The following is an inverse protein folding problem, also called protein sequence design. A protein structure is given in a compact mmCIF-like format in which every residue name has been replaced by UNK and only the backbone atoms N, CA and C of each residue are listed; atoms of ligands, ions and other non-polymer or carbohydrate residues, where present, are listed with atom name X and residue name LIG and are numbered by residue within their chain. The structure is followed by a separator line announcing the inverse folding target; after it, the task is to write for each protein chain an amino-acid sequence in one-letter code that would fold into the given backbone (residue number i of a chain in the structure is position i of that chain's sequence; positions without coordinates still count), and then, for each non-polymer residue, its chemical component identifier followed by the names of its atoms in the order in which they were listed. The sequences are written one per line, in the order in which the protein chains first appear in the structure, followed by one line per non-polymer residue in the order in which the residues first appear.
data_IF_298229976212
#
_entry.id   IF_298229976212
#
_cell.length_a   1.000
_cell.length_b   1.000
_cell.length_c   1.000
_cell.angle_alpha   90.00
_cell.angle_beta   90.00
_cell.angle_gamma   90.00
#
_symmetry.space_group_name_H-M   'P 1'
#
loop_
_entity.id
_entity.type
_entity.pdbx_description
1 polymer ?
#
# COMPACT_ATOMS: atom_id res chain seq x y z
N UNK A 1 -8.23 5.05 -22.92
CA UNK A 1 -9.21 6.32 -22.51
C UNK A 1 -8.41 7.81 -22.49
N UNK A 2 -8.62 8.39 -22.87
CA UNK A 2 -7.74 9.62 -22.81
C UNK A 2 -8.01 10.15 -21.34
N UNK A 3 -7.13 10.69 -20.46
CA UNK A 3 -7.08 10.93 -19.17
C UNK A 3 -7.26 12.69 -19.04
N UNK A 4 -8.21 13.20 -18.47
CA UNK A 4 -8.46 14.97 -18.54
C UNK A 4 -7.43 15.12 -17.11
N UNK A 5 -7.82 16.75 -17.29
CA UNK A 5 -6.58 17.37 -16.69
C UNK A 5 -7.37 17.41 -14.83
N UNK A 6 -8.51 17.23 -14.70
CA UNK A 6 -9.11 16.69 -13.60
C UNK A 6 -8.90 15.77 -12.91
N UNK A 7 -8.68 14.74 -13.79
CA UNK A 7 -8.53 13.34 -13.32
C UNK A 7 -7.40 13.26 -13.08
N UNK A 8 -6.60 13.74 -13.85
CA UNK A 8 -4.75 13.68 -13.96
C UNK A 8 -4.70 14.64 -12.10
N UNK A 9 -5.35 15.50 -11.70
CA UNK A 9 -4.86 16.25 -10.51
C UNK A 9 -5.54 15.25 -9.63
N UNK A 10 -7.11 14.63 -9.55
CA UNK A 10 -7.23 13.38 -8.51
C UNK A 10 -5.84 12.48 -8.47
N UNK A 11 -5.57 11.92 -9.29
CA UNK A 11 -4.35 11.00 -9.40
C UNK A 11 -3.36 11.41 -8.42
N UNK A 12 -2.52 12.45 -9.10
CA UNK A 12 -2.04 12.85 -8.28
C UNK A 12 -2.12 13.50 -6.45
N UNK A 13 -3.09 14.01 -6.50
CA UNK A 13 -3.56 14.02 -5.28
C UNK A 13 -3.69 12.74 -4.05
N UNK A 14 -4.26 11.67 -4.83
CA UNK A 14 -4.49 10.72 -4.26
C UNK A 14 -2.76 9.81 -4.26
N UNK A 15 -1.88 10.19 -4.88
CA UNK A 15 -0.36 9.52 -4.29
C UNK A 15 -0.07 10.36 -3.47
N UNK A 16 0.08 11.66 -3.30
CA UNK A 16 0.01 12.49 -2.23
C UNK A 16 -0.35 11.84 -0.36
N UNK A 17 -1.52 11.95 -0.68
CA UNK A 17 -2.18 11.43 -0.04
C UNK A 17 -2.05 9.61 0.62
N UNK A 18 -1.63 8.77 -0.41
CA UNK A 18 -0.50 7.77 0.23
C UNK A 18 0.76 8.06 0.63
N UNK A 19 1.53 9.10 0.14
CA UNK A 19 2.74 9.61 1.08
C UNK A 19 2.60 9.93 2.47
N UNK A 20 1.12 11.01 3.05
CA UNK A 20 1.02 11.45 3.96
C UNK A 20 0.29 10.55 4.98
N UNK A 21 -0.14 9.39 4.21
CA UNK A 21 -0.71 8.30 5.33
C UNK A 21 0.50 7.51 5.94
N UNK A 22 1.43 7.26 4.78
CA UNK A 22 2.86 5.99 5.18
C UNK A 22 3.38 6.90 5.92
N UNK A 23 3.73 7.88 5.97
CA UNK A 23 4.49 8.75 7.06
C UNK A 23 3.95 8.81 8.54
N UNK A 24 2.23 8.85 8.23
CA UNK A 24 1.90 9.34 9.27
C UNK A 24 1.77 7.43 10.51
N UNK A 25 1.23 6.63 9.35
CA UNK A 25 1.94 4.92 10.00
C UNK A 25 2.85 4.69 10.31
N UNK A 26 4.50 5.28 9.74
CA UNK A 26 5.78 5.37 10.03
C UNK A 26 5.65 6.21 11.82
N UNK A 27 5.17 6.90 12.32
CA UNK A 27 5.23 7.66 13.29
C UNK A 27 4.74 6.78 14.38
N UNK A 28 3.35 6.08 13.98
CA UNK A 28 3.09 5.23 15.22
C UNK A 28 3.12 3.52 15.07
N UNK A 29 3.24 2.90 14.30
CA UNK A 29 3.09 1.25 14.27
C UNK A 29 4.07 0.41 15.13
N UNK A 30 4.78 1.12 15.86
CA UNK A 30 6.03 0.87 16.93
C UNK A 30 4.99 0.32 17.89
N UNK A 31 4.23 0.63 18.13
CA UNK A 31 3.04 1.00 19.38
C UNK A 31 1.85 0.00 18.94
N UNK A 32 1.52 -1.31 20.08
CA UNK A 32 0.41 -1.87 19.46
C UNK A 32 -0.60 -0.95 20.14
N UNK A 33 -1.21 -0.28 20.81
CA UNK A 33 -2.17 0.45 21.18
C UNK A 33 -2.84 1.04 20.10
N UNK A 34 -1.92 1.71 19.18
CA UNK A 34 -2.45 1.98 17.98
C UNK A 34 -2.63 1.14 16.59
N UNK A 35 -3.14 0.04 16.61
CA UNK A 35 -3.14 -0.96 15.57
C UNK A 35 -4.45 -1.09 14.77
N UNK A 36 -5.45 -0.17 16.08
CA UNK A 36 -6.93 0.32 14.42
C UNK A 36 -6.33 1.60 13.96
N UNK A 37 -5.80 2.47 14.62
CA UNK A 37 -5.38 3.53 13.82
C UNK A 37 -4.82 3.15 12.43
N UNK A 38 -3.29 2.32 12.59
CA UNK A 38 -2.94 2.10 11.28
C UNK A 38 -3.74 1.40 10.53
N UNK A 39 -4.41 -0.07 10.89
CA UNK A 39 -5.33 -0.55 9.67
C UNK A 39 -6.39 0.34 9.21
N UNK A 40 -7.01 1.47 9.40
CA UNK A 40 -7.73 2.53 8.97
C UNK A 40 -6.78 2.86 8.38
N UNK A 41 -5.88 3.29 8.19
CA UNK A 41 -4.99 4.05 7.25
C UNK A 41 -4.73 3.21 6.13
N UNK A 42 -3.84 2.24 6.77
CA UNK A 42 -3.74 0.63 5.39
C UNK A 42 -4.56 0.68 4.56
N UNK A 43 -5.59 0.31 5.13
CA UNK A 43 -7.26 0.52 4.38
C UNK A 43 -7.07 1.70 3.46
N UNK A 44 -7.28 2.95 3.94
CA UNK A 44 -7.22 4.26 2.86
C UNK A 44 -6.27 3.93 1.84
N UNK A 45 -5.62 3.59 2.18
CA UNK A 45 -4.06 3.75 1.18
C UNK A 45 -4.55 2.26 0.41
N UNK A 46 -5.20 1.43 0.48
CA UNK A 46 -5.73 0.19 -0.89
C UNK A 46 -6.86 1.36 -0.99
N UNK A 47 -7.79 1.59 -0.92
CA UNK A 47 -8.80 2.49 -1.50
C UNK A 47 -8.33 3.38 -2.63
N UNK A 48 -7.24 4.47 -1.90
CA UNK A 48 -6.52 5.60 -3.12
C UNK A 48 -5.72 4.56 -4.35
N UNK A 49 -4.53 3.51 -4.19
CA UNK A 49 -4.58 2.74 -4.96
C UNK A 49 -5.40 2.00 -5.81
N UNK A 50 -6.08 1.48 -5.78
CA UNK A 50 -7.33 0.59 -6.02
C UNK A 50 -8.10 2.48 -7.09
N UNK A 51 -8.59 3.39 -6.55
CA UNK A 51 -8.64 4.10 -7.28
C UNK A 51 -7.92 4.49 -8.42
N UNK A 52 -6.18 4.49 -8.11
CA UNK A 52 -5.37 5.03 -9.19
C UNK A 52 -5.50 3.78 -10.41
N UNK A 53 -5.55 2.64 -10.14
CA UNK A 53 -5.49 1.91 -10.57
C UNK A 53 -6.77 1.49 -11.97
N UNK A 54 -7.58 1.51 -11.58
CA UNK A 54 -8.71 1.73 -12.21
C UNK A 54 -8.93 2.63 -13.43
N UNK A 55 -7.79 3.57 -13.32
CA UNK A 55 -7.55 4.50 -14.49
C UNK A 55 -6.34 3.87 -15.37
N UNK A 56 -5.60 2.87 -14.92
CA UNK A 56 -4.93 2.27 -15.78
C UNK A 56 -5.13 1.23 -16.51
N UNK A 57 -4.62 0.82 -18.20
CA UNK A 57 -4.94 0.56 -18.91
C UNK A 57 -4.45 -0.74 -18.91
N UNK A 58 -3.27 -0.94 -17.97
CA UNK A 58 -2.60 -2.32 -18.03
C UNK A 58 -3.08 -3.43 -17.22
N UNK A 59 -2.48 -4.73 -16.61
CA UNK A 59 -2.42 -5.58 -15.93
C UNK A 59 -2.28 -4.83 -14.85
N UNK A 60 -2.11 -4.45 -13.38
CA UNK A 60 -1.30 -4.20 -12.70
C UNK A 60 -1.38 -5.16 -11.39
N UNK A 61 -0.48 -6.14 -11.72
CA UNK A 61 0.39 -7.27 -11.13
C UNK A 61 0.82 -6.92 -9.80
N UNK A 62 0.70 -5.70 -9.27
CA UNK A 62 1.55 -5.19 -7.80
C UNK A 62 0.25 -5.45 -6.55
N UNK A 63 -0.80 -4.89 -7.52
CA UNK A 63 -2.18 -4.40 -6.20
C UNK A 63 -2.14 -5.74 -5.27
N UNK A 64 -2.13 -7.08 -5.61
CA UNK A 64 -2.89 -8.30 -5.19
C UNK A 64 -1.49 -8.82 -3.86
N UNK A 65 -0.41 -8.01 -4.94
CA UNK A 65 1.03 -8.27 -3.06
C UNK A 65 0.41 -7.44 -2.06
N UNK A 66 0.50 -5.86 -2.35
CA UNK A 66 0.24 -4.80 -1.49
C UNK A 66 -1.33 -5.48 -0.79
N UNK A 67 -2.41 -5.96 -1.48
CA UNK A 67 -3.28 -6.46 -0.76
C UNK A 67 -3.38 -7.70 0.51
N UNK A 68 -2.69 -8.76 -0.54
CA UNK A 68 -2.01 -9.52 0.55
C UNK A 68 -1.44 -8.98 1.82
N UNK A 69 -0.36 -8.23 1.61
CA UNK A 69 0.28 -7.76 2.70
C UNK A 69 -0.72 -7.14 3.93
N UNK A 70 -1.27 -6.77 3.30
CA UNK A 70 -2.33 -5.50 4.64
C UNK A 70 -3.41 -6.77 5.15
N UNK A 71 -3.65 -7.52 4.76
CA UNK A 71 -4.34 -8.85 5.30
C UNK A 71 -3.66 -9.29 6.45
N UNK A 72 -1.84 -9.60 6.01
CA UNK A 72 -0.79 -10.46 6.90
C UNK A 72 -1.10 -9.54 8.12
N UNK A 73 -0.86 -8.44 7.64
CA UNK A 73 -0.45 -7.43 8.81
C UNK A 73 -1.45 -7.34 10.04
N UNK A 74 -3.09 -7.52 9.04
CA UNK A 74 -4.50 -6.77 10.01
C UNK A 74 -4.69 -8.56 11.00
N UNK A 75 -3.82 -9.77 10.11
CA UNK A 75 -4.41 -11.20 10.95
C UNK A 75 -3.41 -11.12 12.00
N UNK A 76 -1.84 -10.46 11.20
CA UNK A 76 -0.92 -10.62 12.83
C UNK A 76 -1.51 -9.51 14.00
N UNK A 77 -2.22 -8.41 13.88
CA UNK A 77 -2.16 -7.68 15.04
C UNK A 77 -3.60 -8.49 15.49
N UNK A 78 -4.03 -8.73 15.06
CA UNK A 78 -5.22 -9.54 15.68
C UNK A 78 -4.81 -11.03 16.39
N UNK A 79 -4.25 -11.33 16.08
CA UNK A 79 -3.43 -12.38 17.16
C UNK A 79 -2.72 -12.68 17.98
N UNK A 80 -3.43 -13.10 19.00
CA UNK A 80 -2.83 -13.19 20.76
C UNK A 80 -1.90 -13.97 20.74
N UNK A 81 -0.58 -13.71 21.53
CA UNK A 81 0.77 -14.01 21.94
C UNK A 81 1.84 -14.08 20.51
N UNK A 82 1.63 -13.01 19.31
CA UNK A 82 2.70 -13.04 18.46
C UNK A 82 3.01 -11.92 18.58
N UNK A 83 4.49 -11.61 18.30
CA UNK A 83 5.18 -10.33 18.63
C UNK A 83 4.83 -9.49 17.57
N UNK A 84 4.68 -7.98 18.21
CA UNK A 84 4.73 -6.77 17.36
C UNK A 84 5.96 -6.45 16.07
N UNK A 85 7.18 -7.41 16.59
CA UNK A 85 8.06 -7.07 15.58
C UNK A 85 7.90 -7.52 14.40
N UNK A 86 6.72 -8.69 14.14
CA UNK A 86 6.24 -9.13 12.58
C UNK A 86 5.25 -7.88 12.54
N UNK A 87 4.57 -7.29 13.33
CA UNK A 87 3.80 -6.46 12.46
C UNK A 87 4.93 -4.93 11.94
N UNK A 88 5.98 -4.96 12.77
CA UNK A 88 6.61 -3.58 12.60
C UNK A 88 7.68 -3.64 11.08
N UNK A 89 8.32 -5.21 10.98
CA UNK A 89 8.51 -5.73 9.50
C UNK A 89 7.86 -5.10 8.45
N UNK A 90 6.08 -6.15 8.49
CA UNK A 90 5.09 -6.07 7.55
C UNK A 90 4.80 -4.54 7.44
N UNK A 91 4.59 -3.84 8.21
CA UNK A 91 4.16 -2.59 7.85
C UNK A 91 5.30 -1.37 7.04
N UNK A 92 6.53 -1.84 7.81
CA UNK A 92 7.40 -1.45 6.83
C UNK A 92 7.30 -1.35 5.41
N UNK A 93 7.57 -2.94 5.06
CA UNK A 93 7.50 -3.14 4.08
C UNK A 93 6.58 -3.03 3.01
N UNK A 94 5.43 -3.02 3.57
CA UNK A 94 3.72 -2.20 2.98
C UNK A 94 4.01 -0.71 2.88
N UNK A 95 4.76 0.31 3.55
CA UNK A 95 4.67 1.57 3.45
C UNK A 95 6.13 1.83 2.09
N UNK A 96 6.64 1.31 1.99
CA UNK A 96 8.23 1.33 1.01
C UNK A 96 7.17 0.78 -0.01
N UNK A 97 6.70 -0.42 -0.39
CA UNK A 97 6.12 -0.65 -1.15
C UNK A 97 5.19 0.41 -1.76
N UNK A 98 4.17 0.75 -0.95
CA UNK A 98 2.96 1.97 -1.36
C UNK A 98 3.71 2.97 -1.82
N UNK A 99 4.96 3.39 -0.89
CA UNK A 99 4.96 4.96 -1.24
C UNK A 99 6.28 5.00 -3.09
N UNK A 100 6.84 3.74 -3.24
CA UNK A 100 7.08 3.40 -4.15
C UNK A 100 6.54 3.11 -5.60
N UNK A 101 5.05 3.66 -5.68
CA UNK A 101 4.39 3.23 -6.49
C UNK A 101 4.21 4.46 -7.66
N UNK A 102 4.74 4.39 -8.75
CA UNK A 102 5.00 5.09 -9.53
C UNK A 102 3.40 5.36 -10.57
N UNK A 103 3.14 6.51 -10.91
CA UNK A 103 2.33 6.77 -12.18
C UNK A 103 2.76 8.12 -12.92
N UNK A 104 2.60 6.94 -14.42
CA UNK A 104 2.94 7.83 -15.51
C UNK A 104 2.40 7.96 -16.19
N UNK A 105 1.63 8.99 -16.59
CA UNK A 105 0.77 9.86 -17.98
C UNK A 105 1.50 9.35 -18.80
N UNK A 106 0.24 8.67 -20.02
CA UNK A 106 1.17 8.77 -21.29
C UNK A 106 -0.28 9.05 -22.14
N UNK A 107 0.40 9.22 -23.32
CA UNK A 107 -1.05 9.54 -24.65
C UNK A 107 -2.00 8.91 -25.06
N UNK A 108 -1.84 7.35 -24.39
CA UNK A 108 -2.61 6.35 -24.31
C UNK A 108 -3.28 6.15 -23.06
N UNK A 109 -3.45 6.91 -21.98
CA UNK A 109 -3.99 6.62 -20.32
C UNK A 109 -2.77 7.00 -19.69
N UNK A 110 -3.28 6.10 -18.38
CA UNK A 110 -2.36 5.89 -17.24
C UNK A 110 -1.75 4.38 -17.31
N UNK A 111 0.41 4.81 -17.32
CA UNK A 111 0.71 3.20 -16.40
C UNK A 111 1.25 3.30 -15.29
N UNK A 112 0.58 2.31 -14.49
CA UNK A 112 1.16 2.43 -13.21
C UNK A 112 2.02 1.44 -12.66
N UNK A 113 3.37 2.15 -12.65
CA UNK A 113 4.31 1.02 -11.77
C UNK A 113 4.31 0.43 -10.72
N UNK A 114 4.19 -0.54 -9.88
CA UNK A 114 4.35 -1.20 -8.87
C UNK A 114 5.54 -2.22 -8.81
N UNK A 115 6.25 -1.62 -7.59
CA UNK A 115 7.91 -2.22 -8.10
C UNK A 115 7.41 -4.04 -7.30
N UNK A 116 7.88 -4.55 -7.96
CA UNK A 116 7.68 -5.65 -7.45
C UNK A 116 9.18 -6.48 -6.63
N UNK A 117 8.92 -6.39 -5.63
CA UNK A 117 10.13 -6.85 -4.37
C UNK A 117 9.75 -7.76 -4.46
N UNK A 118 10.70 -8.63 -4.64
CA UNK A 118 11.36 -10.07 -4.32
C UNK A 118 11.12 -10.40 -2.74
N UNK A 119 9.97 -10.63 -2.10
CA UNK A 119 10.44 -11.11 -0.44
C UNK A 119 10.52 -12.37 -0.56
N UNK A 120 11.89 -12.33 0.48
CA UNK A 120 12.08 -14.06 1.00
C UNK A 120 10.95 -14.31 1.63
N UNK A 121 10.29 -15.62 1.37
CA UNK A 121 9.45 -16.23 2.01
C UNK A 121 10.20 -16.66 3.06
N UNK A 122 9.92 -16.26 4.28
CA UNK A 122 10.07 -16.82 5.90
C UNK A 122 9.54 -18.27 5.59
N UNK A 123 10.44 -20.06 5.27
CA UNK A 123 9.76 -20.52 5.58
C UNK A 123 9.62 -20.95 7.68
N UNK A 124 7.94 -20.82 7.94
CA UNK A 124 8.18 -21.15 9.07
C UNK A 124 8.22 -23.07 8.69
N UNK A 125 9.18 -23.16 9.64
CA UNK A 125 9.19 -24.62 10.28
C UNK A 125 8.68 -24.76 11.52
N UNK A 126 7.60 -25.11 11.25
CA UNK A 126 6.85 -25.58 12.23
C UNK A 126 7.00 -26.93 13.10
#
# INVERSE_FOLDING_TARGET
MEISENERLILIKKKEEIAELTSEILNIYRKPEHADEVKAKISKILSNISTISWYSSSKNGGIDTLVMRACQINDVMEKEGWSWDFVIKDVDEFCVLANAIQIEFTNSGLNIHIPKVEIPVFQVKL
#
